data_IF_459963782684
#
_entry.id   IF_459963782684
#
_cell.length_a   1.000
_cell.length_b   1.000
_cell.length_c   1.000
_cell.angle_alpha   90.00
_cell.angle_beta   90.00
_cell.angle_gamma   90.00
#
_symmetry.space_group_name_H-M   'P 1'
#
loop_
_entity.id
_entity.type
_entity.pdbx_description
1 polymer ?
#
# COMPACT_ATOMS: atom_id res chain seq x y z
N UNK A 1 -40.74 -29.43 41.20
CA UNK A 1 -41.64 -28.41 41.24
C UNK A 1 -40.67 -27.56 41.07
N UNK A 2 -41.53 -26.62 40.53
CA UNK A 2 -40.55 -24.62 40.20
C UNK A 2 -40.43 -24.21 41.40
N UNK A 3 -39.26 -23.63 41.45
CA UNK A 3 -39.03 -23.00 42.68
C UNK A 3 -39.78 -21.77 43.23
N UNK A 4 -40.69 -21.46 42.20
CA UNK A 4 -42.11 -20.44 42.71
C UNK A 4 -43.31 -21.27 43.21
N UNK A 5 -43.13 -22.30 42.80
CA UNK A 5 -44.48 -23.31 43.63
C UNK A 5 -43.97 -23.40 45.21
N UNK A 6 -42.80 -23.56 45.20
CA UNK A 6 -41.90 -24.24 46.69
C UNK A 6 -42.19 -22.81 47.29
N UNK A 7 -41.90 -21.38 46.76
CA UNK A 7 -41.99 -20.31 47.71
C UNK A 7 -43.39 -19.71 48.22
N UNK A 8 -44.51 -19.92 46.99
CA UNK A 8 -45.74 -19.74 47.17
C UNK A 8 -46.39 -20.73 48.09
N UNK A 9 -46.20 -21.42 48.18
CA UNK A 9 -46.54 -22.63 49.42
C UNK A 9 -46.02 -22.64 50.52
N UNK A 10 -44.76 -21.73 50.92
CA UNK A 10 -44.07 -21.72 52.27
C UNK A 10 -44.76 -20.39 52.60
N UNK A 11 -44.87 -19.35 51.79
CA UNK A 11 -45.85 -17.69 52.00
C UNK A 11 -46.95 -18.31 52.75
N UNK A 12 -47.63 -18.94 52.12
CA UNK A 12 -49.32 -19.35 52.51
C UNK A 12 -49.55 -20.02 54.03
N UNK A 13 -48.28 -20.73 54.00
CA UNK A 13 -48.07 -21.26 55.64
C UNK A 13 -47.84 -20.27 56.23
N UNK A 14 -46.86 -19.42 56.07
CA UNK A 14 -46.49 -18.08 57.12
C UNK A 14 -47.75 -17.35 57.58
N UNK A 15 -48.13 -17.41 56.75
CA UNK A 15 -49.33 -16.06 56.55
C UNK A 15 -50.67 -17.25 56.99
N UNK A 16 -50.74 -17.99 57.27
CA UNK A 16 -51.71 -18.84 58.11
C UNK A 16 -53.14 -19.24 56.52
N UNK A 17 -52.58 -19.17 55.72
CA UNK A 17 -53.88 -18.97 54.40
C UNK A 17 -54.20 -20.78 53.71
N UNK A 18 -53.30 -21.77 54.17
CA UNK A 18 -53.41 -22.90 54.18
C UNK A 18 -54.55 -23.76 54.79
N UNK A 19 -55.14 -24.84 54.15
CA UNK A 19 -56.15 -25.87 54.43
C UNK A 19 -55.69 -26.56 55.80
N UNK A 20 -56.36 -27.31 56.49
CA UNK A 20 -56.09 -28.16 57.41
C UNK A 20 -55.22 -29.45 56.73
N UNK A 21 -55.49 -29.64 55.45
CA UNK A 21 -55.07 -30.64 55.07
C UNK A 21 -53.63 -30.51 54.21
N UNK A 22 -53.38 -29.52 53.81
CA UNK A 22 -52.02 -28.78 53.19
C UNK A 22 -51.25 -28.50 54.78
N UNK A 23 -51.58 -28.16 55.47
CA UNK A 23 -50.51 -27.74 56.55
C UNK A 23 -50.20 -29.12 56.84
N UNK A 24 -50.74 -30.50 57.27
CA UNK A 24 -50.57 -31.64 57.66
C UNK A 24 -49.32 -32.12 56.19
N UNK A 25 -49.37 -31.95 55.05
CA UNK A 25 -48.80 -32.12 53.95
C UNK A 25 -47.90 -31.45 54.10
N UNK A 26 -47.42 -30.18 54.35
CA UNK A 26 -46.37 -29.22 54.61
C UNK A 26 -45.30 -29.85 55.67
N UNK A 27 -46.33 -29.46 56.99
CA UNK A 27 -45.43 -30.50 58.19
C UNK A 27 -44.40 -31.55 57.74
N UNK A 28 -45.19 -32.81 56.87
CA UNK A 28 -44.39 -33.70 56.46
C UNK A 28 -43.47 -33.70 55.80
N UNK A 29 -43.54 -32.69 54.43
CA UNK A 29 -42.56 -32.74 53.86
C UNK A 29 -41.66 -31.85 54.59
N UNK A 30 -41.37 -30.70 55.28
CA UNK A 30 -40.39 -30.16 56.65
C UNK A 30 -40.07 -31.03 57.37
N UNK A 31 -40.35 -32.43 57.58
CA UNK A 31 -39.77 -33.05 58.34
C UNK A 31 -39.19 -34.75 57.34
N UNK A 32 -39.16 -34.64 56.10
CA UNK A 32 -39.13 -35.65 55.29
C UNK A 32 -38.12 -35.01 54.01
N UNK A 33 -37.89 -33.73 54.09
CA UNK A 33 -37.18 -33.24 53.53
C UNK A 33 -35.91 -32.17 53.76
N UNK A 34 -35.22 -32.49 53.91
CA UNK A 34 -34.23 -31.14 54.56
C UNK A 34 -34.00 -30.01 54.01
N UNK A 35 -33.61 -29.95 52.34
CA UNK A 35 -33.66 -28.67 51.57
C UNK A 35 -35.11 -27.72 52.05
N UNK A 36 -35.88 -28.48 51.93
CA UNK A 36 -37.08 -27.58 52.21
C UNK A 36 -37.27 -27.45 53.94
N UNK A 37 -36.76 -27.85 54.22
CA UNK A 37 -36.82 -27.63 55.89
C UNK A 37 -35.55 -26.10 55.92
N UNK A 38 -34.76 -26.24 55.32
CA UNK A 38 -33.29 -24.82 55.06
C UNK A 38 -33.98 -23.41 54.55
N UNK A 39 -34.86 -23.38 53.42
CA UNK A 39 -35.47 -22.46 52.48
C UNK A 39 -36.76 -22.51 53.48
N UNK A 40 -37.75 -23.36 53.56
CA UNK A 40 -38.61 -22.57 54.71
C UNK A 40 -37.94 -21.74 55.89
N UNK A 41 -36.89 -22.42 56.69
CA UNK A 41 -36.41 -21.89 57.52
C UNK A 41 -35.50 -20.05 57.37
N UNK A 42 -35.15 -19.92 55.99
CA UNK A 42 -34.62 -18.73 55.40
C UNK A 42 -35.87 -17.59 55.12
N UNK A 43 -36.95 -18.29 54.52
CA UNK A 43 -38.13 -17.12 54.51
C UNK A 43 -39.05 -16.98 55.65
N UNK A 44 -38.93 -17.98 56.85
CA UNK A 44 -39.20 -17.26 58.18
C UNK A 44 -38.35 -16.39 58.91
N UNK A 45 -36.61 -16.28 58.52
CA UNK A 45 -35.84 -15.46 59.14
C UNK A 45 -36.67 -14.05 58.73
N UNK A 46 -36.55 -14.15 56.94
CA UNK A 46 -36.92 -13.06 56.41
C UNK A 46 -38.23 -12.43 56.73
N UNK A 47 -39.39 -13.45 57.28
CA UNK A 47 -40.46 -12.52 56.89
C UNK A 47 -40.64 -12.17 58.79
N UNK A 48 -39.39 -12.32 59.60
CA UNK A 48 -39.43 -12.42 60.84
C UNK A 48 -38.49 -10.85 61.16
N UNK A 49 -37.74 -10.98 60.24
CA UNK A 49 -36.41 -9.50 60.56
C UNK A 49 -37.21 -8.34 59.59
N UNK A 50 -38.13 -8.76 58.52
CA UNK A 50 -38.67 -7.85 57.63
C UNK A 50 -39.81 -7.14 58.15
N UNK A 51 -39.88 -6.09 58.74
CA UNK A 51 -41.38 -5.30 58.67
C UNK A 51 -42.50 -5.37 57.58
N UNK A 52 -43.94 -5.60 57.50
CA UNK A 52 -44.64 -5.71 56.69
C UNK A 52 -44.64 -4.81 55.35
N UNK A 53 -44.62 -3.40 55.58
CA UNK A 53 -43.76 -2.68 54.63
C UNK A 53 -42.72 -3.21 53.71
N UNK A 54 -41.46 -3.45 54.28
CA UNK A 54 -40.27 -3.64 53.65
C UNK A 54 -40.77 -5.40 52.55
N UNK A 55 -41.01 -5.61 53.49
CA UNK A 55 -41.29 -7.23 52.58
C UNK A 55 -42.42 -7.26 51.27
N UNK A 56 -43.14 -5.92 51.17
CA UNK A 56 -44.04 -5.76 50.13
C UNK A 56 -43.49 -4.89 49.04
N UNK A 57 -42.48 -3.66 49.50
CA UNK A 57 -41.43 -3.48 48.39
C UNK A 57 -40.42 -4.40 47.92
N UNK A 58 -39.88 -5.29 48.20
CA UNK A 58 -39.03 -6.44 48.22
C UNK A 58 -40.26 -7.00 47.23
N UNK A 59 -41.29 -7.50 47.39
CA UNK A 59 -42.11 -8.38 46.68
C UNK A 59 -42.42 -7.16 45.25
N UNK A 60 -42.84 -6.04 45.10
CA UNK A 60 -42.65 -5.17 43.95
C UNK A 60 -41.37 -5.05 43.09
N UNK A 61 -39.82 -5.09 43.78
CA UNK A 61 -38.73 -5.27 42.77
C UNK A 61 -38.83 -6.21 42.39
N UNK A 62 -38.88 -7.62 43.23
CA UNK A 62 -38.80 -8.79 41.95
C UNK A 62 -39.94 -9.07 41.15
N UNK A 63 -41.27 -8.75 41.14
CA UNK A 63 -41.97 -8.68 39.89
C UNK A 63 -41.84 -7.66 38.90
N UNK A 64 -40.81 -6.68 39.51
CA UNK A 64 -40.44 -5.85 38.29
C UNK A 64 -38.99 -6.50 37.72
N UNK A 65 -38.21 -7.28 38.17
CA UNK A 65 -37.26 -7.69 36.98
C UNK A 65 -37.93 -9.33 36.75
N UNK A 66 -38.83 -10.01 36.77
CA UNK A 66 -39.37 -10.85 36.14
C UNK A 66 -40.14 -10.63 34.96
N UNK A 67 -40.65 -9.13 34.69
CA UNK A 67 -42.12 -8.47 34.05
C UNK A 67 -41.78 -7.64 32.70
N UNK A 68 -40.52 -7.70 32.05
CA UNK A 68 -40.54 -6.39 31.48
C UNK A 68 -40.05 -7.28 29.94
N UNK A 69 -41.05 -8.17 29.33
CA UNK A 69 -41.08 -7.60 28.08
C UNK A 69 -41.70 -7.07 27.09
N UNK A 70 -40.31 -5.39 27.41
CA UNK A 70 -41.02 -4.33 26.27
C UNK A 70 -40.50 -4.73 24.60
N UNK A 71 -41.56 -4.67 23.89
CA UNK A 71 -41.25 -5.39 22.55
C UNK A 71 -40.55 -3.57 21.72
N UNK A 72 -39.12 -3.71 22.13
CA UNK A 72 -38.93 -2.51 21.18
C UNK A 72 -38.70 -2.91 19.89
N UNK A 73 -39.27 -2.35 19.11
CA UNK A 73 -39.20 -2.34 17.07
C UNK A 73 -37.81 -2.34 17.21
N UNK A 74 -36.66 -3.92 17.16
CA UNK A 74 -35.76 -3.61 16.68
C UNK A 74 -35.71 -3.31 15.27
N UNK A 75 -35.53 -2.40 14.21
CA UNK A 75 -35.33 -2.59 13.06
C UNK A 75 -34.02 -2.98 12.83
N UNK A 76 -33.73 -4.60 12.10
CA UNK A 76 -32.81 -5.25 11.32
C UNK A 76 -31.65 -4.64 10.62
N UNK A 77 -30.93 -4.34 10.84
CA UNK A 77 -30.12 -3.70 9.90
C UNK A 77 -29.62 -4.93 9.06
N UNK A 78 -29.65 -4.77 7.68
CA UNK A 78 -29.81 -6.04 7.15
C UNK A 78 -28.08 -5.96 6.82
N UNK A 79 -27.29 -6.43 7.81
CA UNK A 79 -25.62 -6.37 7.34
C UNK A 79 -25.47 -6.45 5.83
N UNK A 80 -26.05 -7.23 5.26
CA UNK A 80 -25.71 -7.47 3.61
C UNK A 80 -25.63 -5.87 2.61
N UNK A 81 -26.99 -5.08 3.27
CA UNK A 81 -27.03 -4.49 2.53
C UNK A 81 -26.20 -3.06 3.19
N UNK A 82 -25.63 -2.65 4.77
CA UNK A 82 -24.33 -2.50 5.08
C UNK A 82 -22.77 -2.64 4.48
N UNK A 83 -22.88 -3.76 3.85
CA UNK A 83 -21.47 -4.72 3.80
C UNK A 83 -21.70 -3.96 2.31
N UNK A 84 -22.79 -3.85 1.45
CA UNK A 84 -22.87 -3.64 -0.06
C UNK A 84 -22.53 -2.03 -0.34
N UNK A 85 -23.14 -1.15 0.89
CA UNK A 85 -22.81 0.20 0.43
C UNK A 85 -21.72 0.70 0.85
N UNK A 86 -21.09 -0.08 2.00
CA UNK A 86 -19.71 -0.14 2.38
C UNK A 86 -18.67 -0.58 1.70
N UNK A 87 -18.68 -1.55 0.60
CA UNK A 87 -18.16 -2.10 -0.28
C UNK A 87 -18.07 -1.19 -2.06
N UNK A 88 -19.22 -0.60 -2.09
CA UNK A 88 -19.04 0.42 -2.98
C UNK A 88 -18.40 1.78 -2.49
N UNK A 89 -18.64 2.43 -1.64
CA UNK A 89 -17.57 3.22 -1.08
C UNK A 89 -16.21 2.87 -0.63
N UNK A 90 -15.87 1.73 -0.64
CA UNK A 90 -14.31 1.41 -0.37
C UNK A 90 -14.05 1.51 -2.31
N UNK A 91 -14.64 0.82 -2.91
CA UNK A 91 -14.43 0.72 -4.28
C UNK A 91 -14.25 2.25 -4.90
N UNK A 92 -14.90 3.23 -4.77
CA UNK A 92 -14.61 4.71 -5.02
C UNK A 92 -13.84 5.24 -4.32
N UNK A 93 -13.95 4.98 -2.90
CA UNK A 93 -12.26 5.74 -1.85
C UNK A 93 -11.29 4.75 -2.84
N UNK A 94 -11.21 3.64 -3.20
CA UNK A 94 -10.09 2.97 -3.75
C UNK A 94 -9.54 3.34 -5.13
N UNK A 95 -10.78 3.44 -6.64
CA UNK A 95 -10.37 4.47 -7.75
C UNK A 95 -10.34 5.87 -7.51
N UNK A 96 -10.82 7.03 -6.13
CA UNK A 96 -10.39 7.83 -5.74
C UNK A 96 -9.36 8.17 -5.81
N UNK A 97 -8.18 6.95 -4.94
CA UNK A 97 -7.73 7.39 -4.13
C UNK A 97 -6.53 7.09 -5.64
N UNK A 98 -6.24 6.06 -6.28
CA UNK A 98 -6.14 5.75 -7.32
C UNK A 98 -5.98 6.55 -8.64
N UNK A 99 -6.81 7.30 -8.72
CA UNK A 99 -6.64 7.99 -9.35
C UNK A 99 -6.05 9.56 -9.04
N UNK A 100 -5.95 9.58 -7.37
CA UNK A 100 -4.97 10.89 -6.69
C UNK A 100 -3.66 10.20 -6.86
N UNK A 101 -3.55 9.38 -7.01
CA UNK A 101 -1.46 8.79 -6.69
C UNK A 101 -1.87 8.50 -7.51
N UNK A 102 -2.25 8.34 -8.81
CA UNK A 102 -1.99 7.94 -10.30
C UNK A 102 -1.50 9.35 -11.34
N UNK A 103 -1.28 10.35 -10.59
CA UNK A 103 -1.66 11.87 -11.35
C UNK A 103 0.46 12.67 -11.28
N UNK A 104 0.95 11.60 -10.74
CA UNK A 104 2.72 11.96 -10.55
C UNK A 104 3.20 10.72 -11.46
N UNK A 105 3.46 10.16 -12.38
CA UNK A 105 3.82 8.95 -13.72
C UNK A 105 5.55 9.79 -12.45
N UNK A 106 5.47 8.28 -12.16
CA UNK A 106 7.00 8.22 -11.36
C UNK A 106 7.74 8.59 -12.31
N UNK A 107 9.23 8.83 -12.28
CA UNK A 107 10.53 9.29 -12.75
C UNK A 107 10.71 7.86 -13.48
N UNK A 108 10.67 6.55 -12.98
CA UNK A 108 11.32 5.38 -13.53
C UNK A 108 10.40 5.16 -14.96
N UNK A 109 8.29 5.48 -14.86
CA UNK A 109 8.08 5.14 -15.81
C UNK A 109 8.02 6.28 -16.69
N UNK A 110 8.57 7.13 -16.64
CA UNK A 110 8.55 8.60 -18.13
C UNK A 110 9.73 7.61 -18.26
N UNK A 111 11.03 7.26 -17.80
CA UNK A 111 12.21 6.96 -18.34
C UNK A 111 12.19 5.63 -19.28
N UNK A 112 10.99 4.60 -18.45
CA UNK A 112 10.42 3.75 -19.49
C UNK A 112 9.97 4.08 -20.55
N UNK A 113 8.97 4.72 -20.64
CA UNK A 113 8.33 5.60 -21.83
C UNK A 113 9.27 6.47 -22.79
N UNK A 114 10.10 6.87 -22.73
CA UNK A 114 11.00 7.91 -23.29
C UNK A 114 12.24 7.36 -23.59
N UNK A 115 12.60 6.56 -22.72
CA UNK A 115 14.51 5.80 -23.32
C UNK A 115 13.96 4.91 -24.50
N UNK A 116 14.80 5.84 -25.52
CA UNK A 116 15.12 4.48 -27.11
C UNK A 116 16.62 4.23 -27.38
N UNK A 117 16.57 3.69 -27.57
CA UNK A 117 18.08 2.92 -28.16
C UNK A 117 18.42 3.40 -29.56
N UNK A 118 18.98 4.51 -29.51
CA UNK A 118 19.71 5.19 -30.88
C UNK A 118 21.21 3.94 -31.71
N UNK A 119 20.81 4.50 -32.70
CA UNK A 119 21.74 3.59 -34.01
C UNK A 119 22.93 4.00 -32.98
N UNK A 120 24.13 3.94 -32.44
CA UNK A 120 25.80 4.75 -32.70
C UNK A 120 26.53 4.35 -33.54
N UNK A 121 25.86 4.60 -34.73
CA UNK A 121 26.82 4.66 -35.45
C UNK A 121 27.78 4.96 -35.92
N UNK A 122 29.01 4.51 -35.81
CA UNK A 122 30.59 5.09 -35.31
C UNK A 122 31.37 5.40 -37.56
N UNK A 123 31.80 6.70 -37.93
CA UNK A 123 31.83 6.74 -39.33
C UNK A 123 33.58 8.11 -39.00
N UNK A 124 34.85 6.92 -39.21
CA UNK A 124 35.77 7.14 -38.31
C UNK A 124 36.52 8.77 -39.79
N UNK A 125 35.51 9.25 -40.24
CA UNK A 125 36.19 10.34 -41.47
C UNK A 125 37.07 9.61 -42.74
N UNK A 126 37.58 10.33 -43.01
CA UNK A 126 38.89 9.78 -44.24
C UNK A 126 40.10 10.81 -43.31
N UNK A 127 40.41 10.16 -42.33
CA UNK A 127 41.48 11.03 -41.56
C UNK A 127 43.31 10.81 -42.46
N UNK A 128 43.65 11.69 -42.97
CA UNK A 128 44.93 11.57 -43.19
C UNK A 128 46.16 11.49 -42.08
N UNK A 129 46.30 11.24 -41.37
CA UNK A 129 47.33 11.31 -40.01
C UNK A 129 47.74 10.23 -38.69
N UNK A 130 46.72 9.26 -38.46
CA UNK A 130 46.58 8.31 -37.44
C UNK A 130 47.49 7.05 -38.61
N UNK A 131 48.33 6.46 -37.53
CA UNK A 131 48.81 5.33 -38.33
C UNK A 131 47.96 4.19 -38.37
N UNK A 132 47.35 4.09 -39.55
CA UNK A 132 46.46 3.14 -40.28
C UNK A 132 46.14 1.97 -39.48
N UNK A 133 46.89 1.25 -39.35
CA UNK A 133 47.05 -0.19 -38.39
C UNK A 133 46.38 0.06 -36.83
N UNK A 134 46.80 1.54 -36.61
CA UNK A 134 45.70 2.16 -34.88
C UNK A 134 44.59 2.41 -35.05
N UNK A 135 44.21 2.73 -36.35
CA UNK A 135 42.92 3.42 -37.01
C UNK A 135 42.02 2.10 -37.24
N UNK A 136 42.51 0.72 -37.40
CA UNK A 136 41.77 -0.18 -37.62
C UNK A 136 41.42 -0.63 -36.78
N UNK A 137 42.32 -0.88 -35.48
CA UNK A 137 41.96 -1.49 -34.14
C UNK A 137 41.26 -1.17 -33.77
N UNK A 138 40.88 0.57 -33.68
CA UNK A 138 39.87 1.41 -32.98
C UNK A 138 38.72 0.99 -33.67
N UNK A 139 38.45 0.83 -35.05
CA UNK A 139 37.43 0.97 -35.77
C UNK A 139 36.72 -0.34 -34.92
N UNK A 140 37.61 -1.11 -34.96
CA UNK A 140 37.49 -2.51 -34.84
C UNK A 140 36.16 -2.80 -33.41
N UNK A 141 36.90 -1.95 -32.01
CA UNK A 141 36.51 -1.83 -31.16
C UNK A 141 34.96 -1.19 -31.10
N UNK A 142 35.28 -0.21 -31.63
CA UNK A 142 33.53 0.59 -32.00
C UNK A 142 32.49 -0.19 -32.48
N UNK A 143 33.15 -0.98 -33.60
CA UNK A 143 32.03 -2.41 -34.28
C UNK A 143 31.58 -3.08 -33.53
N UNK A 144 32.65 -3.82 -32.20
CA UNK A 144 32.28 -4.30 -31.86
C UNK A 144 31.67 -4.01 -30.32
N UNK A 145 31.69 -2.91 -29.88
CA UNK A 145 30.89 -2.91 -29.21
C UNK A 145 29.85 -2.22 -29.33
N UNK A 146 29.47 -1.72 -30.43
CA UNK A 146 27.98 -1.49 -30.94
C UNK A 146 27.54 -2.77 -31.44
N UNK A 147 28.25 -4.02 -31.75
CA UNK A 147 27.44 -5.10 -32.08
C UNK A 147 26.82 -5.63 -30.30
N UNK A 148 27.88 -5.17 -29.38
CA UNK A 148 27.07 -5.51 -28.15
C UNK A 148 26.09 -5.02 -27.59
N UNK A 149 26.00 -3.79 -27.72
CA UNK A 149 25.01 -2.53 -27.40
C UNK A 149 23.66 -2.91 -28.21
N UNK A 150 24.25 -3.31 -29.33
CA UNK A 150 22.35 -3.58 -30.32
C UNK A 150 22.10 -5.26 -30.10
N UNK A 151 22.99 -5.90 -29.47
CA UNK A 151 22.67 -7.17 -28.75
C UNK A 151 21.80 -7.28 -27.07
N UNK A 152 22.02 -5.87 -26.57
CA UNK A 152 21.71 -5.34 -25.12
C UNK A 152 22.84 -6.23 -24.23
N UNK A 153 23.87 -6.57 -24.92
CA UNK A 153 25.72 -6.78 -23.70
C UNK A 153 25.44 -5.37 -23.50
N UNK A 154 25.27 -4.81 -22.61
CA UNK A 154 25.91 -3.11 -22.15
C UNK A 154 27.45 -3.62 -21.72
N UNK A 155 27.43 -4.33 -20.52
CA UNK A 155 28.28 -4.64 -19.53
C UNK A 155 29.23 -4.89 -20.88
N UNK A 156 29.21 -5.91 -21.75
CA UNK A 156 30.39 -6.14 -22.54
C UNK A 156 30.66 -4.73 -23.32
N UNK A 157 29.69 -4.01 -24.03
CA UNK A 157 30.24 -2.72 -24.87
C UNK A 157 30.81 -2.22 -23.92
N UNK A 158 30.11 -1.75 -22.50
CA UNK A 158 31.12 -1.06 -21.86
C UNK A 158 32.70 -1.45 -21.20
N UNK A 159 33.09 -2.98 -21.29
CA UNK A 159 34.35 -3.25 -21.14
C UNK A 159 35.33 -2.80 -22.27
N UNK A 160 34.56 -3.20 -23.24
CA UNK A 160 35.51 -2.99 -24.67
C UNK A 160 35.82 -1.59 -25.00
N UNK A 161 34.49 -0.45 -24.45
CA UNK A 161 35.06 0.89 -24.67
C UNK A 161 35.92 1.05 -23.60
N UNK A 162 35.50 0.96 -22.58
CA UNK A 162 37.26 1.15 -21.42
C UNK A 162 38.24 0.93 -21.90
N UNK A 163 38.49 -0.45 -22.80
CA UNK A 163 39.73 -1.06 -22.86
C UNK A 163 40.48 -0.21 -24.50
N UNK A 164 39.67 0.66 -24.58
CA UNK A 164 40.56 1.84 -25.92
C UNK A 164 40.99 2.75 -25.18
N UNK A 165 42.28 3.53 -25.95
CA UNK A 165 43.34 3.85 -25.43
C UNK A 165 42.98 5.25 -25.94
N UNK A 166 41.99 6.14 -24.61
CA UNK A 166 41.85 7.38 -24.70
C UNK A 166 42.75 8.56 -25.36
N UNK A 167 43.97 8.42 -25.05
CA UNK A 167 45.44 9.24 -24.93
C UNK A 167 45.31 8.93 -26.51
N UNK A 168 45.26 8.07 -27.09
CA UNK A 168 45.87 7.60 -28.82
C UNK A 168 44.37 7.82 -29.80
N UNK A 169 43.28 8.41 -29.03
CA UNK A 169 42.41 8.33 -29.79
C UNK A 169 41.26 9.64 -29.07
N UNK A 170 42.59 10.83 -28.23
CA UNK A 170 41.60 12.10 -27.95
C UNK A 170 40.91 13.04 -28.74
N UNK A 171 40.99 12.50 -30.32
CA UNK A 171 40.11 13.46 -31.15
C UNK A 171 38.85 12.70 -31.85
N UNK A 172 38.75 11.42 -30.78
CA UNK A 172 37.47 10.77 -30.87
C UNK A 172 36.84 10.69 -29.46
N UNK A 173 37.33 11.40 -28.71
CA UNK A 173 36.67 11.12 -27.11
C UNK A 173 35.37 11.24 -26.99
N UNK A 174 34.98 12.30 -27.20
CA UNK A 174 33.65 12.78 -27.10
C UNK A 174 32.38 11.25 -27.74
N UNK A 175 32.91 10.52 -28.77
CA UNK A 175 32.42 9.46 -29.88
C UNK A 175 32.35 8.17 -28.48
N UNK A 176 33.57 8.27 -28.14
CA UNK A 176 33.50 7.20 -26.93
C UNK A 176 32.78 7.32 -25.83
N UNK A 177 32.83 8.19 -25.49
CA UNK A 177 32.37 8.74 -24.18
C UNK A 177 30.75 9.12 -24.08
N UNK A 178 30.30 9.22 -25.56
CA UNK A 178 28.60 9.19 -25.57
C UNK A 178 28.15 7.84 -25.26
N UNK A 179 29.31 7.04 -25.95
CA UNK A 179 28.80 5.32 -26.08
C UNK A 179 28.57 4.84 -24.58
N UNK A 180 29.68 5.38 -23.84
CA UNK A 180 29.96 4.89 -22.62
C UNK A 180 28.24 5.44 -21.59
N UNK A 181 28.43 5.99 -22.01
CA UNK A 181 27.39 6.92 -21.42
C UNK A 181 25.60 6.38 -21.94
N UNK A 182 26.11 5.93 -22.62
CA UNK A 182 24.49 5.50 -23.04
C UNK A 182 24.67 3.85 -22.82
N UNK A 183 25.36 3.14 -22.80
CA UNK A 183 25.92 1.82 -22.65
C UNK A 183 25.22 2.02 -21.04
N UNK A 184 25.90 2.31 -19.99
CA UNK A 184 25.61 2.87 -18.62
C UNK A 184 24.47 2.88 -18.31
N UNK A 185 23.72 4.19 -18.95
CA UNK A 185 22.22 4.80 -19.38
C UNK A 185 21.18 3.01 -19.30
N UNK A 186 21.76 2.80 -20.11
CA UNK A 186 20.56 1.27 -20.33
C UNK A 186 20.94 -0.21 -19.47
N UNK A 187 22.37 -0.07 -19.04
CA UNK A 187 22.73 -1.10 -18.44
C UNK A 187 22.00 -0.58 -16.78
N UNK A 188 21.22 0.49 -16.59
CA UNK A 188 20.24 1.19 -15.61
C UNK A 188 21.17 2.06 -14.81
N UNK A 189 22.84 2.04 -14.64
CA UNK A 189 23.85 2.72 -13.98
C UNK A 189 23.80 4.21 -14.58
N UNK A 190 22.86 5.39 -14.21
CA UNK A 190 22.45 6.17 -14.54
C UNK A 190 23.76 7.11 -13.87
N UNK A 191 24.15 7.00 -12.51
CA UNK A 191 25.42 8.14 -12.35
C UNK A 191 26.62 7.89 -12.72
N UNK A 192 27.01 6.77 -13.04
CA UNK A 192 28.15 6.89 -14.64
C UNK A 192 27.69 6.91 -15.67
N UNK A 193 26.22 7.17 -16.10
CA UNK A 193 26.21 7.45 -17.18
C UNK A 193 25.67 8.94 -17.20
N UNK A 194 25.99 9.98 -16.23
CA UNK A 194 25.87 11.16 -16.17
C UNK A 194 27.01 11.87 -16.24
N UNK A 195 28.09 11.05 -15.66
CA UNK A 195 29.51 11.42 -15.24
C UNK A 195 30.10 11.09 -17.00
N UNK A 196 29.85 10.25 -17.61
CA UNK A 196 30.30 10.30 -19.38
C UNK A 196 29.80 11.22 -19.81
N UNK A 197 28.48 11.64 -19.84
CA UNK A 197 27.86 12.83 -20.19
C UNK A 197 28.73 14.23 -20.06
N UNK A 198 28.75 14.30 -19.25
CA UNK A 198 29.41 15.39 -18.32
C UNK A 198 30.92 15.68 -18.62
N UNK A 199 31.57 14.89 -19.08
CA UNK A 199 32.91 14.81 -19.38
C UNK A 199 32.86 15.45 -21.16
N UNK A 200 31.99 15.78 -21.97
CA UNK A 200 31.74 15.30 -23.15
C UNK A 200 31.95 17.07 -23.69
N UNK A 201 33.05 17.07 -24.46
CA UNK A 201 33.32 18.79 -25.08
C UNK A 201 31.88 19.49 -25.14
N UNK A 202 30.87 19.19 -25.86
CA UNK A 202 29.73 19.52 -26.66
C UNK A 202 28.51 18.87 -25.76
N UNK A 203 27.51 20.10 -25.29
CA UNK A 203 26.24 19.63 -24.66
C UNK A 203 25.20 19.58 -25.85
N UNK A 204 25.28 18.81 -26.58
CA UNK A 204 24.83 18.30 -28.04
C UNK A 204 23.00 18.19 -27.50
N UNK A 205 22.19 18.03 -28.39
CA UNK A 205 20.66 17.98 -28.32
C UNK A 205 20.53 16.20 -27.41
N UNK A 206 21.42 15.22 -28.25
CA UNK A 206 21.23 13.79 -27.87
C UNK A 206 22.12 13.60 -26.26
N UNK A 207 23.15 14.31 -26.44
CA UNK A 207 23.67 14.14 -24.98
C UNK A 207 22.57 15.25 -23.61
N UNK A 208 22.07 15.92 -24.18
CA UNK A 208 21.17 16.77 -23.18
C UNK A 208 19.98 15.83 -22.92
N UNK A 209 19.61 15.34 -23.91
CA UNK A 209 18.33 14.36 -23.93
C UNK A 209 18.87 12.85 -23.05
N UNK A 210 19.70 12.29 -23.27
CA UNK A 210 20.33 10.89 -22.99
C UNK A 210 20.45 11.69 -21.47
N UNK A 211 21.24 12.52 -20.93
CA UNK A 211 21.54 12.82 -19.60
C UNK A 211 20.08 13.19 -18.66
N UNK A 212 19.66 13.93 -19.87
CA UNK A 212 18.13 14.07 -18.70
C UNK A 212 17.43 12.57 -18.34
N UNK A 213 17.21 11.64 -19.43
CA UNK A 213 16.62 10.63 -19.31
C UNK A 213 17.45 9.21 -17.97
N UNK A 214 19.01 9.92 -17.73
CA UNK A 214 19.69 9.09 -16.88
C UNK A 214 19.30 10.17 -15.39
N UNK A 215 19.42 11.13 -15.07
CA UNK A 215 18.68 12.32 -14.78
C UNK A 215 17.01 11.80 -13.50
N UNK A 216 16.64 11.18 -14.62
CA UNK A 216 15.02 10.38 -14.48
C UNK A 216 15.23 10.06 -13.52
N UNK A 217 16.08 8.65 -13.79
CA UNK A 217 15.87 6.92 -13.22
C UNK A 217 16.65 7.84 -11.70
N UNK A 218 17.41 8.59 -11.46
CA UNK A 218 17.66 8.93 -10.66
C UNK A 218 16.78 9.71 -9.66
N UNK A 219 15.84 10.25 -10.28
CA UNK A 219 14.65 11.08 -9.49
C UNK A 219 14.87 12.66 -9.76
N UNK A 220 16.21 13.10 -10.08
CA UNK A 220 16.54 14.32 -9.74
C UNK A 220 15.98 15.59 -10.45
N UNK A 221 14.79 15.79 -10.71
CA UNK A 221 13.41 16.59 -10.81
C UNK A 221 14.21 17.98 -11.54
N UNK A 222 14.58 18.69 -10.65
CA UNK A 222 15.07 19.56 -10.93
C UNK A 222 16.27 20.19 -11.92
N UNK A 223 17.29 19.07 -11.91
CA UNK A 223 17.97 18.97 -13.55
C UNK A 223 17.78 18.88 -14.74
N UNK A 224 16.34 17.66 -14.58
CA UNK A 224 15.92 17.36 -15.95
C UNK A 224 15.01 18.64 -16.50
N UNK A 225 14.78 19.35 -16.05
CA UNK A 225 13.60 20.32 -15.82
C UNK A 225 14.57 21.35 -16.79
N UNK A 226 15.61 21.61 -16.23
CA UNK A 226 16.83 22.50 -16.75
C UNK A 226 17.21 21.59 -17.89
N UNK A 227 17.38 21.04 -18.10
CA UNK A 227 17.78 20.27 -19.54
C UNK A 227 17.11 19.95 -20.51
N UNK A 228 15.92 19.56 -19.96
CA UNK A 228 14.53 19.60 -21.22
C UNK A 228 14.25 20.59 -21.59
N UNK A 229 14.14 22.04 -20.87
CA UNK A 229 13.94 23.54 -20.89
C UNK A 229 14.07 23.74 -22.60
N UNK A 230 15.41 24.15 -22.34
CA UNK A 230 15.87 23.99 -24.17
C UNK A 230 15.26 23.29 -24.96
N UNK A 231 15.54 21.98 -24.91
CA UNK A 231 14.52 20.88 -26.26
C UNK A 231 13.50 21.24 -26.50
N UNK A 232 12.56 21.55 -25.42
CA UNK A 232 11.31 22.14 -25.35
C UNK A 232 11.12 23.73 -25.98
N UNK A 233 11.72 24.77 -26.56
CA UNK A 233 11.51 25.41 -26.69
C UNK A 233 11.61 26.13 -28.16
N UNK A 234 12.51 25.07 -29.03
CA UNK A 234 12.82 25.10 -30.41
C UNK A 234 12.33 23.92 -30.97
N UNK A 235 11.97 23.92 -32.57
CA UNK A 235 12.06 22.30 -32.93
C UNK A 235 12.99 21.76 -33.10
N UNK A 236 13.09 20.40 -32.90
CA UNK A 236 13.97 19.53 -32.70
C UNK A 236 13.17 18.15 -32.95
N UNK A 237 13.67 17.20 -32.86
CA UNK A 237 12.83 15.49 -32.79
C UNK A 237 12.61 15.70 -31.26
N UNK A 238 13.48 15.63 -30.42
CA UNK A 238 13.00 15.39 -29.09
C UNK A 238 11.65 16.50 -28.68
N UNK A 239 11.44 17.53 -29.27
CA UNK A 239 10.99 18.43 -28.71
C UNK A 239 9.79 18.53 -27.88
N UNK A 240 8.87 17.43 -28.71
CA UNK A 240 7.30 17.01 -27.84
C UNK A 240 7.40 16.27 -26.79
N UNK A 241 8.52 15.32 -26.96
CA UNK A 241 9.13 14.42 -25.95
C UNK A 241 9.03 15.59 -24.50
N UNK A 242 10.20 16.36 -25.01
CA UNK A 242 10.68 17.32 -23.63
C UNK A 242 9.44 18.34 -23.13
N UNK A 243 8.68 18.49 -23.69
CA UNK A 243 7.62 18.92 -23.25
C UNK A 243 6.21 18.51 -22.21
N UNK A 244 6.11 17.06 -22.74
CA UNK A 244 5.17 15.76 -22.00
C UNK A 244 5.73 15.47 -21.02
N UNK A 245 7.33 15.35 -20.71
CA UNK A 245 8.33 14.76 -19.47
C UNK A 245 8.05 16.03 -18.40
N UNK A 246 8.30 17.41 -19.19
CA UNK A 246 7.87 18.09 -18.08
C UNK A 246 6.52 18.77 -17.63
N UNK A 247 5.69 18.44 -18.54
CA UNK A 247 4.09 19.01 -18.22
C UNK A 247 3.66 17.57 -16.89
N UNK A 248 4.34 16.42 -16.92
CA UNK A 248 3.67 15.76 -15.87
C UNK A 248 4.82 15.53 -15.13
N UNK A 249 5.75 16.45 -14.68
CA UNK A 249 6.72 16.32 -13.65
C UNK A 249 6.14 17.61 -12.55
N UNK A 250 5.18 18.62 -13.54
CA UNK A 250 4.71 19.76 -12.49
C UNK A 250 3.33 19.00 -12.15
#
# INVERSE_FOLDING_TARGET
MNDQETYELIEAYLENNLSDKEVQTFEQRLKSDPDFAVEFQLHKQLHTELGPSDLNDFRNLLKEESGAKKSTVVRRINMRQVLSIAASGAILVAVGLFYLTSRSTSPQVLFNQYVDQPSLSFNPGTERGTDQQNLDVFIAAMEQAEALYQSGDYSGAIGVLESVDTEAYAEHQDAIEFRLGMNYLLAGDSENAISYFDEMSELTESVRWYKSLALLQLGDIEQVIELLSPLASYENPKQQAARQIIKKMN
#
